data_IF_082936996061
#
_entry.id   IF_082936996061
#
_cell.length_a   1.000
_cell.length_b   1.000
_cell.length_c   1.000
_cell.angle_alpha   90.00
_cell.angle_beta   90.00
_cell.angle_gamma   90.00
#
_symmetry.space_group_name_H-M   'P 1'
#
loop_
_entity.id
_entity.type
_entity.pdbx_description
1 polymer ?
#
# COMPACT_ATOMS: atom_id res chain seq x y z
N UNK A 1 11.25 -8.91 24.01
CA UNK A 1 12.01 -7.33 23.04
C UNK A 1 10.38 -6.38 23.27
N UNK A 2 10.52 -5.24 23.50
CA UNK A 2 9.56 -4.54 23.74
C UNK A 2 8.74 -3.70 22.72
N UNK A 3 7.03 -3.63 22.69
CA UNK A 3 6.82 -3.23 21.11
C UNK A 3 7.32 -1.81 20.49
N UNK A 4 7.87 -0.74 21.60
CA UNK A 4 8.64 0.43 20.67
C UNK A 4 9.93 -0.31 20.53
N UNK A 5 10.89 -1.34 20.90
CA UNK A 5 12.01 -1.93 20.12
C UNK A 5 11.67 -2.02 18.31
N UNK A 6 10.51 -2.79 18.52
CA UNK A 6 9.95 -3.34 17.56
C UNK A 6 9.76 -2.27 16.17
N UNK A 7 9.02 -1.67 16.77
CA UNK A 7 8.21 -0.43 16.00
C UNK A 7 9.43 0.39 15.21
N UNK A 8 10.82 0.62 16.09
CA UNK A 8 12.09 1.03 15.39
C UNK A 8 12.53 0.84 14.78
N UNK A 9 12.67 -1.39 14.72
CA UNK A 9 13.47 -2.35 14.26
C UNK A 9 12.71 -1.75 12.65
N UNK A 10 11.14 -2.43 12.66
CA UNK A 10 10.55 -1.51 11.29
C UNK A 10 10.44 -0.34 10.41
N UNK A 11 11.05 0.45 11.15
CA UNK A 11 10.95 1.65 10.41
C UNK A 11 12.32 1.84 9.95
N UNK A 12 13.46 1.01 10.84
CA UNK A 12 14.62 0.86 10.14
C UNK A 12 14.46 0.44 8.36
N UNK A 13 13.82 -1.08 8.42
CA UNK A 13 13.83 -1.65 7.70
C UNK A 13 13.33 -0.67 6.64
N UNK A 14 12.41 0.25 6.80
CA UNK A 14 11.44 0.91 5.90
C UNK A 14 12.10 1.98 5.11
N UNK A 15 12.78 2.67 6.37
CA UNK A 15 14.32 3.58 5.75
C UNK A 15 15.22 2.57 4.68
N UNK A 16 15.90 1.69 5.17
CA UNK A 16 16.64 1.04 4.43
C UNK A 16 16.34 0.67 3.19
N UNK A 17 14.97 -0.05 2.94
CA UNK A 17 14.64 -0.19 1.30
C UNK A 17 13.66 1.10 1.16
N UNK A 18 14.26 2.18 1.62
CA UNK A 18 13.23 3.24 0.66
C UNK A 18 12.17 3.58 0.98
N UNK A 19 11.54 3.12 1.43
CA UNK A 19 9.69 2.76 1.52
C UNK A 19 9.36 3.55 3.17
N UNK A 20 9.81 3.98 3.94
CA UNK A 20 9.61 4.89 4.91
C UNK A 20 8.62 5.54 4.95
N UNK A 21 7.54 5.91 5.47
CA UNK A 21 6.62 6.87 5.85
C UNK A 21 7.41 7.88 6.83
N UNK A 22 6.66 9.07 6.68
CA UNK A 22 7.28 10.46 7.25
C UNK A 22 7.37 10.29 8.60
N UNK A 23 6.43 9.51 9.32
CA UNK A 23 6.09 8.72 10.83
C UNK A 23 7.19 8.04 11.00
N UNK A 24 7.40 7.04 9.73
CA UNK A 24 8.67 5.98 10.21
C UNK A 24 10.16 6.52 10.29
N UNK A 25 10.42 7.46 9.24
CA UNK A 25 11.65 8.27 8.79
C UNK A 25 12.05 9.34 10.27
N UNK A 26 10.23 10.15 10.68
CA UNK A 26 10.64 10.80 12.18
C UNK A 26 11.10 9.32 13.27
N UNK A 27 10.71 8.55 12.86
CA UNK A 27 10.71 7.26 14.17
C UNK A 27 12.26 7.99 14.25
N UNK A 28 13.00 7.42 13.26
CA UNK A 28 14.66 6.66 12.67
C UNK A 28 15.27 7.98 13.47
N UNK A 29 15.09 9.47 13.21
CA UNK A 29 15.61 10.36 13.24
C UNK A 29 15.33 11.04 14.57
N UNK A 30 14.58 10.54 15.78
CA UNK A 30 14.19 11.04 16.94
C UNK A 30 15.56 10.79 17.77
N UNK A 31 15.86 9.49 17.93
CA UNK A 31 16.77 9.22 18.48
C UNK A 31 18.02 8.64 17.97
N UNK A 32 19.05 9.12 16.91
CA UNK A 32 20.12 8.97 16.01
C UNK A 32 21.10 7.40 16.99
N UNK A 33 21.07 7.89 18.38
CA UNK A 33 21.87 6.83 19.58
C UNK A 33 21.40 5.53 19.06
N UNK A 34 20.29 5.40 19.35
CA UNK A 34 18.89 3.88 19.11
C UNK A 34 19.14 3.31 17.59
N UNK A 35 18.86 3.96 16.84
CA UNK A 35 18.59 4.01 15.34
C UNK A 35 20.11 3.32 15.06
N UNK A 36 21.07 4.14 15.33
CA UNK A 36 22.70 3.44 15.10
C UNK A 36 22.42 1.69 15.83
N UNK A 37 22.21 1.77 16.81
CA UNK A 37 22.56 0.34 17.94
C UNK A 37 21.61 -0.63 17.19
N UNK A 38 20.34 -0.17 16.35
CA UNK A 38 19.44 -0.89 15.56
C UNK A 38 19.89 -1.50 14.55
N UNK A 39 20.32 -0.62 13.58
CA UNK A 39 20.81 -0.75 12.90
C UNK A 39 22.23 -1.82 12.72
N UNK A 40 22.96 -1.42 13.27
CA UNK A 40 24.33 -1.98 13.62
C UNK A 40 23.95 -3.80 14.25
N UNK A 41 23.16 -3.75 14.97
CA UNK A 41 22.50 -5.28 15.10
C UNK A 41 21.67 -5.83 14.06
N UNK A 42 21.06 -5.55 13.49
CA UNK A 42 20.57 -5.72 12.10
C UNK A 42 21.68 -6.26 11.18
N UNK A 43 22.46 -5.70 10.78
CA UNK A 43 23.76 -6.14 10.42
C UNK A 43 24.21 -7.07 10.37
N UNK A 44 24.62 -7.33 11.99
CA UNK A 44 24.92 -8.58 12.70
C UNK A 44 24.65 -9.74 12.55
N UNK A 45 22.98 -9.41 12.50
CA UNK A 45 22.11 -10.56 12.25
C UNK A 45 21.80 -11.02 10.86
N UNK A 46 21.97 -10.33 9.73
CA UNK A 46 21.92 -10.59 8.34
C UNK A 46 23.51 -11.33 8.18
N UNK A 47 24.51 -10.74 8.72
CA UNK A 47 25.94 -11.15 8.45
C UNK A 47 25.86 -12.63 9.34
N UNK A 48 25.41 -13.15 10.24
CA UNK A 48 25.04 -14.66 10.60
C UNK A 48 24.01 -15.10 10.13
N UNK A 49 22.82 -14.82 9.35
CA UNK A 49 22.06 -15.18 8.66
C UNK A 49 22.83 -15.82 6.78
N UNK A 50 23.37 -15.09 6.68
CA UNK A 50 24.19 -15.01 5.66
C UNK A 50 25.03 -16.21 5.82
N UNK A 51 25.79 -16.43 7.07
CA UNK A 51 26.68 -17.68 6.90
C UNK A 51 25.68 -18.64 6.97
N UNK A 52 25.20 -18.50 7.52
CA UNK A 52 23.85 -19.71 7.52
C UNK A 52 23.26 -20.06 6.07
N UNK A 53 23.12 -19.09 5.28
CA UNK A 53 22.62 -19.54 3.98
C UNK A 53 23.50 -19.97 3.02
N UNK A 54 24.83 -19.36 3.12
CA UNK A 54 25.47 -20.38 2.35
C UNK A 54 25.94 -21.50 2.81
N UNK A 55 25.88 -22.16 3.46
CA UNK A 55 25.32 -23.45 3.63
C UNK A 55 24.54 -24.22 3.08
N UNK A 56 23.68 -24.10 2.67
CA UNK A 56 22.64 -24.33 1.79
C UNK A 56 22.76 -24.95 0.34
N UNK A 57 21.82 -26.25 0.19
CA UNK A 57 22.13 -26.74 -1.06
C UNK A 57 21.80 -25.62 -1.93
N UNK A 58 22.57 -26.06 -3.36
CA UNK A 58 22.93 -25.25 -4.34
C UNK A 58 21.50 -24.85 -5.56
N UNK A 59 20.74 -25.18 -5.30
CA UNK A 59 19.36 -25.37 -5.59
C UNK A 59 18.65 -23.87 -5.05
N UNK A 60 19.03 -23.16 -4.17
CA UNK A 60 17.96 -22.27 -3.76
C UNK A 60 18.96 -21.45 -3.12
N UNK A 61 20.80 -21.91 -3.07
CA UNK A 61 21.48 -20.80 -2.45
C UNK A 61 21.61 -20.09 -3.06
N UNK A 62 22.02 -19.35 -4.42
CA UNK A 62 22.19 -18.23 -5.16
C UNK A 62 21.46 -17.28 -4.91
N UNK A 63 19.99 -17.32 -5.36
CA UNK A 63 18.91 -16.70 -4.87
C UNK A 63 19.29 -15.81 -3.63
N UNK A 64 18.99 -16.90 -2.31
CA UNK A 64 18.74 -16.50 -1.44
C UNK A 64 20.42 -15.92 -0.71
N UNK A 65 21.47 -16.26 -1.28
CA UNK A 65 22.31 -15.30 -0.67
C UNK A 65 22.39 -13.77 -1.36
N UNK A 66 22.30 -13.81 -2.84
CA UNK A 66 22.33 -12.43 -3.49
C UNK A 66 20.97 -11.48 -2.57
N UNK A 67 19.43 -12.10 -2.33
CA UNK A 67 18.53 -11.45 -1.27
C UNK A 67 19.57 -10.95 0.24
N UNK A 68 19.93 -11.82 0.48
CA UNK A 68 20.73 -11.36 2.05
C UNK A 68 22.07 -10.25 1.94
N UNK A 69 22.62 -10.55 0.48
CA UNK A 69 23.70 -9.19 0.77
C UNK A 69 22.98 -7.93 0.23
N UNK A 70 22.01 -8.02 -0.62
CA UNK A 70 21.39 -6.78 -0.46
C UNK A 70 20.60 -6.02 0.45
N UNK A 71 20.23 -6.54 1.19
CA UNK A 71 19.80 -6.40 2.82
C UNK A 71 20.84 -6.15 3.31
N UNK A 72 22.34 -7.11 3.54
CA UNK A 72 23.22 -6.47 4.41
C UNK A 72 23.68 -4.81 3.73
N UNK A 73 23.78 -5.15 2.56
CA UNK A 73 24.45 -3.14 1.89
C UNK A 73 23.65 -2.50 1.77
N UNK A 74 21.97 -2.62 2.08
CA UNK A 74 20.85 -1.51 2.10
C UNK A 74 20.94 -1.07 3.67
N UNK A 75 21.45 -2.41 5.00
CA UNK A 75 21.50 -1.69 6.12
C UNK A 75 22.82 -0.80 6.46
N UNK A 76 24.11 -1.50 5.84
CA UNK A 76 25.21 -0.61 5.92
C UNK A 76 24.98 0.84 5.31
N UNK A 77 24.31 1.09 4.28
CA UNK A 77 24.06 2.36 3.58
C UNK A 77 23.58 3.15 5.03
N UNK A 78 22.24 2.85 5.08
CA UNK A 78 21.28 3.41 5.98
C UNK A 78 21.98 3.40 7.61
N UNK A 79 23.23 2.69 7.60
CA UNK A 79 24.03 3.18 9.24
C UNK A 79 25.37 4.30 8.65
N UNK A 80 25.87 4.22 7.26
CA UNK A 80 26.73 4.95 6.68
C UNK A 80 25.72 6.51 6.97
N UNK A 81 24.39 6.69 6.56
CA UNK A 81 23.75 8.15 6.55
C UNK A 81 23.47 8.55 8.13
N UNK A 82 23.57 7.64 8.68
CA UNK A 82 22.97 8.06 10.49
C UNK A 82 24.64 8.78 10.66
N UNK A 83 25.34 8.05 10.48
CA UNK A 83 26.88 8.16 10.99
C UNK A 83 27.42 9.82 10.14
N UNK A 84 27.00 9.89 9.30
CA UNK A 84 27.33 11.16 8.46
C UNK A 84 26.40 11.94 8.46
N UNK A 85 24.55 12.11 9.18
CA UNK A 85 24.22 12.61 9.34
C UNK A 85 23.23 13.57 7.98
N UNK A 86 23.86 12.74 6.82
CA UNK A 86 23.73 12.99 5.83
C UNK A 86 21.46 13.29 5.58
N UNK A 87 20.85 13.87 4.48
CA UNK A 87 19.45 13.65 4.93
C UNK A 87 18.57 12.44 4.62
N UNK A 88 17.50 12.43 5.42
CA UNK A 88 17.06 11.45 5.56
C UNK A 88 16.66 10.61 3.60
N UNK A 89 16.43 9.17 3.27
CA UNK A 89 16.15 8.62 2.41
C UNK A 89 14.89 9.77 2.24
N UNK A 90 14.42 9.67 1.66
CA UNK A 90 13.41 10.62 0.70
C UNK A 90 11.90 9.12 1.65
N UNK A 91 11.38 10.18 2.61
CA UNK A 91 9.99 9.58 3.12
C UNK A 91 9.73 9.29 1.28
N UNK A 92 8.09 8.40 1.17
CA UNK A 92 7.46 8.35 0.76
C UNK A 92 7.12 9.44 1.43
N UNK A 93 6.51 10.67 0.87
CA UNK A 93 5.35 11.61 1.42
C UNK A 93 3.92 10.86 0.71
N UNK A 94 3.24 10.89 1.93
CA UNK A 94 2.04 10.14 1.56
C UNK A 94 1.41 10.27 0.27
N UNK A 95 1.68 9.15 -0.43
CA UNK A 95 0.55 9.78 -1.68
C UNK A 95 -0.85 10.21 -1.66
N UNK A 96 -0.62 10.99 -2.24
CA UNK A 96 -1.81 12.18 -2.38
C UNK A 96 -3.39 11.17 -2.21
N UNK A 97 -4.07 11.49 -1.41
CA UNK A 97 -5.55 10.71 -2.02
C UNK A 97 -5.45 10.70 -3.39
N UNK A 98 -5.91 9.04 -4.21
CA UNK A 98 -6.17 9.12 -5.19
C UNK A 98 -8.00 9.85 -5.53
N UNK A 99 -7.96 10.43 -6.18
CA UNK A 99 -9.25 11.22 -7.15
C UNK A 99 -10.65 9.89 -7.08
N UNK A 100 -11.78 10.34 -6.11
CA UNK A 100 -13.01 9.33 -6.32
C UNK A 100 -13.41 9.10 -7.47
N UNK A 101 -13.26 7.99 -8.17
CA UNK A 101 -13.51 7.45 -9.24
C UNK A 101 -15.05 6.55 -9.15
N UNK A 102 -15.85 6.37 -10.41
CA UNK A 102 -16.71 5.46 -10.28
C UNK A 102 -16.16 4.39 -10.73
N UNK A 103 -16.19 3.03 -9.76
CA UNK A 103 -16.32 1.47 -10.34
C UNK A 103 -17.61 0.46 -10.27
N UNK A 104 -17.20 -0.36 -10.41
CA UNK A 104 -18.72 -1.42 -10.89
C UNK A 104 -17.98 -2.82 -11.06
N UNK A 105 -18.83 -3.64 -10.45
CA UNK A 105 -18.43 -5.41 -10.30
C UNK A 105 -19.95 -5.81 -10.74
N UNK A 106 -19.73 -7.24 -11.03
CA UNK A 106 -20.36 -7.86 -11.38
C UNK A 106 -20.97 -9.04 -10.74
N UNK A 107 -22.12 -8.75 -9.72
CA UNK A 107 -22.46 -10.05 -8.58
C UNK A 107 -23.95 -10.74 -9.00
N UNK A 108 -24.40 -11.96 -9.16
CA UNK A 108 -25.31 -12.17 -9.35
C UNK A 108 -26.26 -11.76 -10.32
N UNK A 109 -25.75 -11.65 -11.24
CA UNK A 109 -26.17 -10.96 -12.17
C UNK A 109 -26.84 -9.56 -12.26
N UNK A 110 -26.46 -8.54 -11.74
CA UNK A 110 -26.17 -7.64 -11.00
C UNK A 110 -24.93 -6.73 -11.78
N UNK A 111 -25.09 -5.41 -11.66
CA UNK A 111 -24.25 -4.53 -12.01
C UNK A 111 -24.06 -3.74 -10.51
N UNK A 112 -23.28 -3.69 -9.85
CA UNK A 112 -22.74 -3.05 -8.90
C UNK A 112 -21.97 -1.99 -8.66
N UNK A 113 -22.51 -1.12 -8.61
CA UNK A 113 -21.35 0.23 -8.57
C UNK A 113 -21.11 1.41 -7.22
N UNK A 114 -20.12 1.46 -7.35
CA UNK A 114 -20.02 2.85 -6.05
C UNK A 114 -18.89 3.42 -6.50
N UNK A 115 -18.26 4.66 -5.54
CA UNK A 115 -17.38 5.32 -6.20
C UNK A 115 -16.26 5.54 -4.82
N UNK A 116 -14.71 5.37 -5.10
CA UNK A 116 -13.99 5.76 -3.91
C UNK A 116 -13.03 5.61 -4.70
N UNK A 117 -11.94 6.17 -3.49
CA UNK A 117 -10.23 6.61 -4.50
C UNK A 117 -9.61 6.51 -3.01
N UNK A 118 -7.94 5.69 -3.16
CA UNK A 118 -6.98 5.75 -2.44
C UNK A 118 -7.00 6.52 -1.56
N UNK A 119 -7.35 6.75 0.07
CA UNK A 119 -7.31 7.55 0.87
C UNK A 119 -8.04 8.93 0.82
N UNK A 120 -8.85 8.51 -0.14
CA UNK A 120 -10.11 9.52 -0.09
C UNK A 120 -11.60 8.57 0.41
N UNK A 121 -12.09 9.80 1.10
CA UNK A 121 -13.73 9.87 1.72
C UNK A 121 -14.26 8.74 0.59
N UNK A 122 -15.32 7.82 0.64
CA UNK A 122 -15.74 7.55 -0.39
C UNK A 122 -17.27 8.35 -0.94
N UNK A 123 -17.72 8.29 -1.65
CA UNK A 123 -19.06 9.30 -2.27
C UNK A 123 -20.05 8.70 -1.56
N UNK A 124 -20.60 10.05 -1.50
CA UNK A 124 -22.64 9.56 -0.60
C UNK A 124 -23.38 8.66 -1.70
N UNK A 125 -24.56 8.65 -1.64
CA UNK A 125 -25.50 8.96 -2.52
C UNK A 125 -25.45 9.84 -3.88
N UNK A 126 -25.69 10.74 -3.22
CA UNK A 126 -26.26 11.89 -3.87
C UNK A 126 -24.83 12.35 -5.01
N UNK A 127 -23.87 11.90 -4.65
CA UNK A 127 -22.61 12.44 -5.34
C UNK A 127 -21.97 11.05 -5.93
N UNK A 128 -22.78 9.99 -5.61
CA UNK A 128 -22.79 8.48 -6.88
C UNK A 128 -23.44 8.77 -7.83
N UNK A 129 -24.81 9.10 -7.79
CA UNK A 129 -25.89 9.53 -8.60
C UNK A 129 -25.40 10.60 -9.33
N UNK A 130 -25.01 11.06 -9.27
CA UNK A 130 -24.53 12.42 -10.10
C UNK A 130 -23.14 11.89 -11.07
N UNK A 131 -22.60 11.20 -10.30
CA UNK A 131 -21.27 10.06 -11.24
C UNK A 131 -21.59 9.57 -12.65
N UNK A 132 -22.89 8.87 -11.97
CA UNK A 132 -23.30 7.94 -13.15
C UNK A 132 -24.03 8.50 -14.13
N UNK A 133 -24.47 9.93 -13.94
CA UNK A 133 -25.56 10.56 -14.59
C UNK A 133 -24.32 11.02 -15.58
N UNK A 134 -23.23 11.64 -15.06
CA UNK A 134 -22.37 12.33 -16.20
C UNK A 134 -21.46 11.74 -16.88
N UNK A 135 -22.23 9.93 -16.91
CA UNK A 135 -20.91 8.75 -17.95
C UNK A 135 -22.51 8.50 -18.66
N UNK A 136 -23.28 9.15 -18.16
CA UNK A 136 -24.78 8.35 -19.23
C UNK A 136 -25.02 7.00 -18.76
N UNK A 137 -24.99 6.84 -17.34
CA UNK A 137 -25.83 5.67 -17.07
C UNK A 137 -27.15 5.85 -16.95
N UNK A 138 -28.23 4.40 -16.84
CA UNK A 138 -29.44 4.37 -17.08
C UNK A 138 -30.12 5.40 -16.11
N UNK A 139 -31.07 6.02 -16.60
CA UNK A 139 -32.13 6.83 -15.39
C UNK A 139 -32.82 5.98 -15.01
N UNK A 140 -33.58 4.82 -15.13
CA UNK A 140 -34.09 3.91 -14.46
C UNK A 140 -33.78 2.91 -14.01
N UNK A 141 -33.92 1.99 -12.81
CA UNK A 141 -33.72 0.57 -12.94
C UNK A 141 -32.44 0.22 -11.67
N UNK A 142 -32.05 1.02 -11.01
CA UNK A 142 -31.14 1.28 -10.11
C UNK A 142 -31.55 0.93 -8.65
N UNK A 143 -31.58 0.28 -7.57
CA UNK A 143 -31.84 -0.30 -6.36
C UNK A 143 -30.60 0.37 -5.29
N UNK A 144 -31.27 0.33 -4.42
CA UNK A 144 -30.21 0.59 -3.41
C UNK A 144 -29.17 -0.97 -3.33
N UNK A 145 -27.77 -0.97 -2.73
CA UNK A 145 -27.39 -2.35 -2.76
C UNK A 145 -26.68 -1.68 -1.01
N UNK A 146 -26.12 -3.49 -0.64
CA UNK A 146 -25.52 -3.04 0.92
C UNK A 146 -23.95 -2.09 0.21
N UNK A 147 -23.43 -1.26 1.37
CA UNK A 147 -22.37 -0.54 1.70
C UNK A 147 -20.91 -1.65 1.01
N UNK A 148 -20.70 -1.31 -0.11
CA UNK A 148 -19.16 -1.92 -0.36
C UNK A 148 -18.23 -1.48 0.68
N UNK A 149 -17.14 -2.98 1.32
CA UNK A 149 -16.38 -2.59 2.25
C UNK A 149 -15.47 -2.32 0.83
N UNK A 150 -14.44 -1.16 1.19
CA UNK A 150 -13.26 -0.46 0.78
C UNK A 150 -12.22 -0.70 1.51
N UNK A 151 -10.33 -1.27 0.48
CA UNK A 151 -9.40 -2.15 1.60
C UNK A 151 -8.94 -0.95 2.60
N UNK A 152 -9.42 0.43 2.64
CA UNK A 152 -9.30 1.43 3.73
C UNK A 152 -10.01 0.92 4.94
N UNK A 153 -11.06 0.01 4.95
CA UNK A 153 -12.08 -0.44 5.77
C UNK A 153 -13.57 0.67 5.91
N UNK A 154 -13.23 1.92 5.23
CA UNK A 154 -14.52 2.67 5.07
C UNK A 154 -15.59 1.53 4.04
N UNK A 155 -16.69 2.44 4.17
CA UNK A 155 -17.85 1.97 3.05
C UNK A 155 -18.36 2.52 2.57
N UNK A 156 -18.58 2.51 1.21
CA UNK A 156 -18.75 3.12 -0.08
C UNK A 156 -20.26 2.39 -0.30
N UNK A 157 -21.31 3.84 -0.15
CA UNK A 157 -22.61 3.23 -0.86
C UNK A 157 -22.98 2.82 -1.79
N UNK A 158 -23.30 1.84 -2.49
CA UNK A 158 -23.47 1.27 -3.55
C UNK A 158 -24.99 1.33 -4.03
N UNK A 159 -25.02 1.32 -5.75
CA UNK A 159 -26.16 1.45 -6.23
C UNK A 159 -26.28 -0.20 -6.98
N UNK A 160 -27.39 -1.07 -7.27
CA UNK A 160 -26.83 -1.94 -8.17
C UNK A 160 -28.65 -1.74 -9.50
N UNK A 161 -28.27 -2.62 -10.58
CA UNK A 161 -28.65 -2.68 -11.85
C UNK A 161 -28.82 -3.84 -12.03
N UNK A 162 -29.67 -4.85 -12.25
CA UNK A 162 -29.95 -5.78 -13.42
C UNK A 162 -29.07 -5.99 -14.77
N UNK A 163 -27.96 -6.78 -14.98
CA UNK A 163 -27.41 -6.88 -15.72
C UNK A 163 -28.48 -6.14 -17.06
N UNK A 164 -29.39 -7.28 -17.34
CA UNK A 164 -29.94 -6.64 -18.93
C UNK A 164 -30.75 -5.68 -19.27
N UNK A 165 -30.80 -5.00 -18.01
CA UNK A 165 -31.24 -3.33 -17.73
C UNK A 165 -30.17 -1.91 -18.28
N UNK A 166 -29.06 -2.79 -17.96
CA UNK A 166 -27.84 -2.35 -18.31
C UNK A 166 -26.80 -2.04 -19.83
N UNK A 167 -27.11 -3.48 -20.31
CA UNK A 167 -26.34 -3.95 -21.36
C UNK A 167 -26.22 -2.89 -22.10
N UNK A 168 -27.11 -2.42 -22.89
CA UNK A 168 -27.29 -1.06 -23.78
C UNK A 168 -26.02 -0.12 -23.67
N UNK A 169 -26.38 0.58 -22.30
CA UNK A 169 -25.25 1.53 -21.88
C UNK A 169 -23.56 0.85 -21.56
N UNK A 170 -23.79 -0.17 -20.70
CA UNK A 170 -22.12 -1.25 -21.04
C UNK A 170 -21.32 -1.11 -21.84
N UNK A 171 -22.09 -1.48 -23.18
CA UNK A 171 -21.97 -1.62 -24.71
C UNK A 171 -21.28 -0.39 -24.98
N UNK A 172 -21.90 1.04 -24.53
CA UNK A 172 -21.29 2.18 -24.98
C UNK A 172 -20.21 2.57 -24.18
N UNK A 173 -20.21 2.36 -22.91
CA UNK A 173 -18.62 2.61 -22.05
C UNK A 173 -17.74 1.91 -22.62
N UNK A 174 -18.21 0.28 -22.94
CA UNK A 174 -16.43 -0.43 -23.12
C UNK A 174 -15.69 -0.46 -24.46
N UNK A 175 -16.64 0.55 -25.32
CA UNK A 175 -16.42 1.09 -26.92
C UNK A 175 -15.44 2.28 -26.45
N UNK A 176 -15.43 3.17 -26.04
CA UNK A 176 -14.54 4.51 -25.65
C UNK A 176 -13.36 4.32 -24.82
#
# INVERSE_FOLDING_TARGET
MSNATYELEMAVWAVAEGRATEQEAALVDADPGASRRTVARLVSRVEEDLESVRHLPAEERELVVADFEEDRDRLLAALTRLETGAPPSQAIAEEPPAPVQLQASWSAGFIVVWAGGRGAQPADNDELADRLEAIGGPALGWAAHADVELPSGDRAHALRIPVKDALGWLVAVGAG
#
